data_IF_946495526441
#
_entry.id   IF_946495526441
#
_cell.length_a   1.000
_cell.length_b   1.000
_cell.length_c   1.000
_cell.angle_alpha   90.00
_cell.angle_beta   90.00
_cell.angle_gamma   90.00
#
_symmetry.space_group_name_H-M   'P 1'
#
loop_
_entity.id
_entity.type
_entity.pdbx_description
1 polymer ?
#
# COMPACT_ATOMS: atom_id res chain seq x y z
N UNK A 1 -8.44 25.51 4.14
CA UNK A 1 -8.08 24.79 5.34
C UNK A 1 -7.58 23.55 4.26
N UNK A 2 -6.52 22.94 4.32
CA UNK A 2 -5.87 21.93 3.61
C UNK A 2 -6.43 20.57 4.83
N UNK A 3 -6.97 19.80 3.61
CA UNK A 3 -7.12 18.14 4.23
C UNK A 3 -5.56 17.64 5.26
N UNK A 4 -6.28 16.87 5.91
CA UNK A 4 -5.00 16.20 6.88
C UNK A 4 -4.50 15.22 5.83
N UNK A 5 -2.77 15.03 5.47
CA UNK A 5 -2.72 14.25 4.75
C UNK A 5 -2.99 12.30 4.49
N UNK A 6 -3.20 11.90 3.25
CA UNK A 6 -3.53 10.50 3.36
C UNK A 6 -2.14 9.40 4.15
N UNK A 7 -2.90 9.06 4.86
CA UNK A 7 -1.89 8.14 5.68
C UNK A 7 -1.95 6.54 4.95
N UNK A 8 -0.48 6.01 4.15
CA UNK A 8 -0.72 4.77 3.27
C UNK A 8 0.28 4.18 4.74
N UNK A 9 0.11 2.65 4.44
CA UNK A 9 0.88 1.55 5.27
C UNK A 9 1.25 0.56 3.98
N UNK A 10 2.59 0.82 4.14
CA UNK A 10 3.41 0.09 3.57
C UNK A 10 4.04 -1.12 4.08
N UNK A 11 3.42 -2.40 3.62
CA UNK A 11 4.11 -3.56 4.03
C UNK A 11 4.91 -4.72 3.35
N UNK A 12 6.29 -4.47 3.45
CA UNK A 12 7.15 -5.41 2.59
C UNK A 12 8.35 -5.48 3.86
N UNK A 13 8.74 -6.85 3.34
CA UNK A 13 9.80 -7.02 4.58
C UNK A 13 10.84 -6.79 3.67
N UNK A 14 11.36 -6.55 3.03
CA UNK A 14 12.28 -5.51 1.70
C UNK A 14 12.96 -4.37 2.33
N UNK A 15 13.61 -3.97 2.91
CA UNK A 15 14.19 -2.65 3.95
C UNK A 15 14.07 -1.71 2.32
N UNK A 16 14.66 -1.54 1.59
CA UNK A 16 14.98 -0.80 0.36
C UNK A 16 13.83 -0.84 -0.19
N UNK A 17 12.46 -1.43 -0.27
CA UNK A 17 11.43 -1.03 -0.76
C UNK A 17 10.91 0.37 -0.19
N UNK A 18 10.91 -0.04 1.21
CA UNK A 18 10.03 1.01 2.18
C UNK A 18 11.14 2.50 2.32
N UNK A 19 12.55 2.27 2.04
CA UNK A 19 13.25 3.37 1.52
C UNK A 19 13.10 4.06 0.00
N UNK A 20 12.96 3.45 -0.86
CA UNK A 20 12.91 3.79 -2.10
C UNK A 20 11.17 4.72 -2.07
N UNK A 21 10.66 4.22 -1.55
CA UNK A 21 8.78 4.38 -1.81
C UNK A 21 8.68 5.80 -1.03
N UNK A 22 9.65 5.80 0.33
CA UNK A 22 9.06 6.92 1.16
C UNK A 22 9.31 7.78 0.93
N UNK A 23 10.07 8.44 0.40
CA UNK A 23 10.64 9.73 -0.35
C UNK A 23 9.56 10.23 -1.32
N UNK A 24 9.53 9.23 -2.19
CA UNK A 24 8.37 9.53 -3.37
C UNK A 24 6.42 9.74 -3.13
N UNK A 25 6.56 8.54 -2.02
CA UNK A 25 4.98 9.13 -1.18
C UNK A 25 5.18 10.25 -1.03
N UNK A 26 5.84 10.72 0.17
CA UNK A 26 5.57 12.17 1.01
C UNK A 26 6.04 12.84 0.35
N UNK A 27 6.97 13.16 -1.19
CA UNK A 27 6.84 14.04 -1.93
C UNK A 27 5.75 15.06 -2.46
N UNK A 28 4.70 13.61 -2.74
CA UNK A 28 3.16 13.98 -3.30
C UNK A 28 2.33 14.79 -2.14
N UNK A 29 3.10 14.60 -0.56
CA UNK A 29 1.85 14.85 0.32
C UNK A 29 1.53 13.53 1.17
N UNK A 30 1.74 12.18 0.93
CA UNK A 30 1.32 11.28 2.00
C UNK A 30 1.84 11.29 3.25
N UNK A 31 1.40 10.79 4.30
CA UNK A 31 2.21 10.12 5.28
C UNK A 31 2.24 8.76 4.92
N UNK A 32 3.67 8.18 5.71
CA UNK A 32 3.54 6.69 5.19
C UNK A 32 4.19 6.26 6.24
N UNK A 33 3.59 4.80 6.60
CA UNK A 33 4.21 3.97 7.90
C UNK A 33 4.58 2.96 6.91
N UNK A 34 5.68 2.36 8.23
CA UNK A 34 6.42 1.00 7.31
C UNK A 34 6.16 -0.53 8.59
N UNK A 35 5.76 -1.24 7.77
CA UNK A 35 5.83 -2.46 8.18
C UNK A 35 6.47 -3.51 7.75
N UNK A 36 7.01 -4.74 8.48
CA UNK A 36 7.64 -5.66 7.71
C UNK A 36 7.57 -6.95 8.20
N UNK A 37 6.01 -7.01 9.12
CA UNK A 37 5.89 -8.17 9.40
C UNK A 37 4.25 -8.13 9.28
N UNK A 38 3.67 -9.11 9.13
CA UNK A 38 1.79 -8.58 9.70
C UNK A 38 1.98 -8.41 11.28
N UNK A 39 2.51 -8.55 12.30
CA UNK A 39 2.61 -8.44 13.23
C UNK A 39 2.07 -6.64 13.50
N UNK A 40 3.58 -6.15 12.83
CA UNK A 40 3.47 -5.01 12.88
C UNK A 40 2.52 -4.31 12.03
N UNK A 41 2.30 -4.88 10.70
CA UNK A 41 1.42 -3.85 10.02
C UNK A 41 -0.38 -4.14 10.79
N UNK A 42 -0.49 -5.43 11.64
CA UNK A 42 -1.99 -5.54 12.08
C UNK A 42 -1.56 -4.06 13.36
N UNK A 43 -0.89 -4.04 14.23
CA UNK A 43 -0.73 -2.92 15.19
C UNK A 43 -0.79 -1.43 14.48
N UNK A 44 -0.05 -1.60 13.34
CA UNK A 44 -0.24 0.03 12.65
C UNK A 44 -1.54 0.12 12.36
N UNK A 45 -2.58 -1.09 11.97
CA UNK A 45 -3.98 -0.69 11.19
C UNK A 45 -5.03 -0.28 12.98
N UNK A 46 -4.62 -0.81 13.94
CA UNK A 46 -5.27 -1.30 15.23
C UNK A 46 -5.20 0.60 15.70
N UNK A 47 -4.42 1.45 15.06
CA UNK A 47 -4.17 2.55 15.71
C UNK A 47 -5.37 3.78 15.57
N UNK A 48 -6.37 3.48 16.10
CA UNK A 48 -7.53 4.61 15.78
C UNK A 48 -6.95 5.83 15.68
N UNK A 49 -6.06 6.17 16.19
CA UNK A 49 -5.69 8.00 15.89
C UNK A 49 -4.65 8.13 14.96
N UNK A 50 -4.56 7.01 13.95
CA UNK A 50 -3.90 7.18 12.74
C UNK A 50 -4.08 6.39 12.02
N UNK A 51 -5.56 6.79 11.65
CA UNK A 51 -6.16 5.83 10.53
C UNK A 51 -5.20 5.39 9.10
N UNK A 52 -5.40 4.00 8.89
CA UNK A 52 -4.90 4.02 7.57
C UNK A 52 -5.87 4.44 6.30
N UNK A 53 -5.43 5.19 5.58
CA UNK A 53 -6.20 5.33 3.78
C UNK A 53 -5.88 4.74 3.05
N UNK A 54 -4.71 3.86 2.54
CA UNK A 54 -5.02 2.86 1.78
C UNK A 54 -3.52 1.84 2.46
N UNK A 55 -3.53 0.63 2.11
CA UNK A 55 -2.37 -0.57 2.17
C UNK A 55 -1.45 -0.92 1.05
N UNK A 56 -0.22 -0.87 1.05
CA UNK A 56 0.21 -1.58 0.22
C UNK A 56 1.32 -2.92 0.77
N UNK A 57 0.83 -3.88 -0.07
CA UNK A 57 1.26 -4.99 0.89
C UNK A 57 1.53 -6.17 0.15
N UNK A 58 2.93 -6.67 0.55
CA UNK A 58 3.56 -7.91 0.12
C UNK A 58 2.91 -8.93 0.52
N UNK A 59 2.32 -10.47 0.11
CA UNK A 59 2.38 -11.27 0.39
C UNK A 59 3.14 -12.14 0.62
N UNK A 60 4.69 -12.09 1.01
CA UNK A 60 5.16 -12.70 1.46
C UNK A 60 6.42 -12.27 2.83
N UNK A 61 5.61 -12.60 3.34
CA UNK A 61 6.16 -11.87 5.19
C UNK A 61 6.95 -13.07 5.97
N UNK A 62 7.66 -12.50 6.92
CA UNK A 62 8.35 -13.87 7.40
C UNK A 62 7.52 -14.46 8.42
N UNK A 63 6.20 -13.49 8.97
CA UNK A 63 5.19 -14.14 9.64
C UNK A 63 4.32 -14.92 9.35
N UNK A 64 4.12 -14.73 7.71
CA UNK A 64 2.86 -15.44 6.76
C UNK A 64 2.86 -14.82 5.81
N UNK A 65 1.44 -15.08 5.09
CA UNK A 65 0.94 -14.79 3.91
C UNK A 65 -0.04 -13.50 4.22
N UNK A 66 1.09 -12.06 3.76
CA UNK A 66 -0.42 -11.12 3.15
C UNK A 66 -1.94 -11.13 2.72
N UNK A 67 -2.45 -12.32 2.07
CA UNK A 67 -3.29 -12.90 1.50
C UNK A 67 -4.13 -13.06 3.54
N UNK A 68 -4.07 -13.55 4.19
CA UNK A 68 -4.46 -13.32 5.53
C UNK A 68 -4.88 -12.69 6.13
N UNK A 69 -3.94 -11.28 6.12
CA UNK A 69 -4.15 -10.07 6.64
C UNK A 69 -5.18 -9.50 5.58
N UNK A 70 -5.15 -9.93 4.27
CA UNK A 70 -6.39 -9.02 3.40
C UNK A 70 -7.90 -9.66 3.40
N UNK A 71 -7.91 -11.55 3.50
CA UNK A 71 -9.10 -11.55 4.09
C UNK A 71 -10.09 -11.03 5.24
N UNK A 72 -9.11 -10.93 6.37
CA UNK A 72 -9.42 -10.39 8.08
C UNK A 72 -9.74 -8.61 7.37
N UNK A 73 -9.16 -7.98 6.85
CA UNK A 73 -9.32 -6.79 6.34
C UNK A 73 -11.29 -6.67 6.02
N UNK A 74 -11.13 -7.36 4.39
CA UNK A 74 -12.49 -7.80 3.90
C UNK A 74 -13.62 -8.34 5.07
N UNK A 75 -13.35 -8.92 6.36
CA UNK A 75 -14.11 -9.36 6.69
C UNK A 75 -14.60 -8.78 7.66
N UNK A 76 -14.25 -7.46 8.08
CA UNK A 76 -14.33 -6.56 9.43
C UNK A 76 -15.01 -5.48 8.42
N UNK A 77 -16.00 -5.14 9.10
CA UNK A 77 -17.15 -3.93 8.49
C UNK A 77 -15.71 -2.44 8.68
N UNK A 78 -14.78 -2.20 9.41
CA UNK A 78 -14.05 -1.41 9.59
C UNK A 78 -13.04 -0.92 8.32
N UNK A 79 -13.24 -2.31 7.83
CA UNK A 79 -11.80 -2.17 6.91
C UNK A 79 -12.12 -3.24 5.88
N UNK A 80 -13.25 -3.10 5.20
CA UNK A 80 -14.22 -4.27 4.27
C UNK A 80 -14.11 -3.11 2.79
N UNK A 81 -13.51 -1.93 2.97
CA UNK A 81 -13.43 -1.29 1.73
C UNK A 81 -12.57 -0.29 1.84
N UNK A 82 -11.21 -0.79 2.46
CA UNK A 82 -9.86 0.16 2.44
C UNK A 82 -8.97 -0.43 1.35
N UNK A 83 -8.90 0.88 0.34
CA UNK A 83 -7.77 0.29 -0.75
C UNK A 83 -6.73 -0.17 -0.54
N UNK A 84 -6.43 -1.22 -1.42
CA UNK A 84 -5.34 -2.31 -1.00
C UNK A 84 -4.86 -2.36 -2.51
N UNK A 85 -3.40 -2.30 -2.93
CA UNK A 85 -2.66 -2.29 -4.25
C UNK A 85 -1.62 -3.74 -3.19
N UNK A 86 -1.56 -4.86 -3.85
CA UNK A 86 -1.13 -5.78 -3.69
C UNK A 86 0.23 -5.47 -4.46
N UNK A 87 1.20 -5.88 -3.71
CA UNK A 87 2.86 -5.95 -4.52
C UNK A 87 3.17 -7.39 -4.55
N UNK A 88 3.57 -7.92 -6.02
CA UNK A 88 3.65 -9.09 -6.09
C UNK A 88 4.66 -9.58 -7.43
N UNK A 89 5.50 -10.66 -7.42
CA UNK A 89 6.22 -11.26 -7.89
C UNK A 89 5.25 -11.93 -9.20
N UNK A 90 6.09 -11.69 -10.07
CA UNK A 90 5.79 -13.03 -11.41
C UNK A 90 5.02 -14.51 -10.84
N UNK A 91 4.68 -15.36 -11.46
CA UNK A 91 4.36 -16.71 -10.81
C UNK A 91 3.89 -17.42 -9.97
N UNK A 92 2.58 -16.28 -9.58
CA UNK A 92 1.66 -16.95 -8.59
C UNK A 92 -0.10 -16.61 -8.87
N UNK A 93 -0.07 -17.14 -9.72
CA UNK A 93 -1.53 -16.79 -10.44
C UNK A 93 -2.84 -17.34 -9.71
N UNK A 94 -2.96 -17.97 -8.23
CA UNK A 94 -3.54 -18.62 -7.50
C UNK A 94 -4.50 -17.22 -6.39
N UNK A 95 -2.87 -17.08 -6.05
CA UNK A 95 -2.61 -16.55 -5.30
C UNK A 95 -3.08 -14.89 -5.72
N UNK A 96 -2.58 -14.45 -6.69
CA UNK A 96 -3.26 -12.92 -7.34
C UNK A 96 -4.68 -13.31 -7.96
N UNK A 97 -5.25 -14.46 -8.14
CA UNK A 97 -6.78 -14.43 -8.25
C UNK A 97 -7.55 -13.98 -7.08
N UNK A 98 -7.38 -14.91 -5.81
CA UNK A 98 -7.83 -15.10 -4.77
C UNK A 98 -7.73 -13.05 -4.22
N UNK A 99 -6.33 -12.41 -4.26
CA UNK A 99 -6.04 -11.13 -3.96
C UNK A 99 -7.50 -9.64 -4.90
N UNK A 100 -7.64 -10.16 -5.89
CA UNK A 100 -8.34 -9.88 -7.15
C UNK A 100 -9.95 -9.92 -6.70
N UNK A 101 -10.38 -11.29 -6.35
CA UNK A 101 -11.56 -11.53 -5.80
C UNK A 101 -11.73 -10.60 -4.24
N UNK A 102 -10.68 -10.59 -3.54
CA UNK A 102 -10.96 -9.28 -2.23
C UNK A 102 -10.94 -8.17 -2.57
N UNK A 103 -10.43 -7.71 -3.99
CA UNK A 103 -11.11 -6.36 -4.15
C UNK A 103 -9.41 -5.55 -4.19
N UNK A 104 -8.36 -6.42 -4.32
CA UNK A 104 -6.96 -5.73 -4.48
C UNK A 104 -6.97 -5.21 -6.10
N UNK A 105 -5.47 -4.28 -6.28
CA UNK A 105 -5.06 -4.02 -7.14
C UNK A 105 -4.02 -4.57 -7.15
N UNK A 106 -3.48 -5.41 -7.92
CA UNK A 106 -2.04 -5.56 -8.46
C UNK A 106 -1.18 -5.21 -9.18
N UNK A 107 0.27 -4.79 -8.81
CA UNK A 107 1.31 -4.17 -8.95
C UNK A 107 2.76 -5.42 -8.95
N UNK A 108 2.87 -5.68 -10.09
CA UNK A 108 3.95 -6.43 -10.40
C UNK A 108 5.31 -5.80 -10.00
N UNK A 109 6.23 -6.52 -9.03
CA UNK A 109 7.92 -6.21 -8.87
C UNK A 109 8.56 -6.52 -10.40
N UNK A 110 9.31 -5.82 -10.73
CA UNK A 110 9.86 -4.35 -10.52
C UNK A 110 8.58 -3.24 -11.21
N UNK A 111 8.39 -2.40 -10.06
CA UNK A 111 7.33 -1.34 -10.74
C UNK A 111 8.09 0.28 -10.28
N UNK A 112 7.84 1.05 -11.42
CA UNK A 112 8.48 2.05 -11.37
C UNK A 112 7.27 3.09 -10.26
N UNK A 113 8.28 3.98 -9.14
CA UNK A 113 7.21 5.00 -7.99
C UNK A 113 6.30 5.65 -8.63
N UNK A 114 6.83 6.05 -9.94
CA UNK A 114 5.88 6.84 -10.83
C UNK A 114 4.42 6.40 -11.00
N UNK A 115 4.39 5.07 -11.32
CA UNK A 115 3.36 4.36 -11.59
C UNK A 115 2.77 4.10 -10.40
N UNK A 116 3.19 3.98 -9.55
CA UNK A 116 2.55 3.13 -7.93
C UNK A 116 1.91 4.81 -7.17
N UNK A 117 2.99 5.91 -7.23
CA UNK A 117 1.70 6.93 -7.18
C UNK A 117 0.62 7.17 -7.72
N UNK A 118 0.58 7.30 -9.34
CA UNK A 118 -0.87 7.24 -9.90
C UNK A 118 -1.77 6.23 -9.82
N UNK A 119 -1.46 5.32 -9.18
CA UNK A 119 -2.22 4.19 -8.65
C UNK A 119 -2.83 4.64 -7.78
N UNK A 120 -1.79 5.07 -6.76
CA UNK A 120 -2.72 5.21 -5.48
C UNK A 120 -3.93 6.23 -5.58
N UNK A 121 -3.05 7.21 -6.64
CA UNK A 121 -4.20 8.39 -6.68
C UNK A 121 -5.36 7.82 -6.86
N UNK A 122 -5.49 7.53 -7.72
CA UNK A 122 -6.54 6.57 -8.52
C UNK A 122 -7.41 5.53 -7.53
N UNK A 123 -6.87 4.93 -6.91
CA UNK A 123 -7.44 4.43 -5.65
C UNK A 123 -8.42 5.61 -4.38
N UNK A 124 -7.82 7.00 -4.20
CA UNK A 124 -7.87 7.42 -3.15
C UNK A 124 -8.71 8.65 -4.05
N UNK A 125 -9.07 8.37 -5.41
CA UNK A 125 -9.84 9.53 -5.86
C UNK A 125 -9.36 10.96 -5.73
N UNK A 126 -7.76 10.88 -5.54
CA UNK A 126 -7.38 11.98 -5.58
C UNK A 126 -7.54 12.60 -7.47
N UNK A 127 -7.88 14.10 -7.14
CA UNK A 127 -8.26 14.70 -8.42
C UNK A 127 -7.04 15.64 -8.93
N UNK A 128 -6.06 16.07 -7.63
CA UNK A 128 -5.11 16.87 -7.68
C UNK A 128 -3.77 16.27 -8.68
N UNK A 129 -3.28 16.60 -9.46
CA UNK A 129 -2.20 16.21 -10.34
C UNK A 129 -1.21 15.84 -9.33
N UNK A 130 -0.24 14.81 -9.43
CA UNK A 130 0.44 14.77 -8.49
C UNK A 130 2.13 15.50 -8.86
N UNK A 131 2.57 15.84 -8.07
CA UNK A 131 3.94 16.64 -8.38
C UNK A 131 4.69 15.80 -9.13
N UNK A 132 5.81 16.71 -9.82
CA UNK A 132 7.38 15.20 -10.35
C UNK A 132 7.33 14.71 -10.02
N UNK A 133 7.93 13.30 -10.27
CA UNK A 133 8.37 12.66 -9.17
C UNK A 133 10.19 12.89 -8.79
N UNK A 134 10.19 12.87 -8.01
CA UNK A 134 12.03 12.81 -7.35
C UNK A 134 12.47 12.78 -8.22
N UNK A 135 12.61 11.89 -8.93
CA UNK A 135 13.92 11.03 -9.76
C UNK A 135 13.81 11.82 -11.15
N UNK A 136 12.92 12.90 -11.83
CA UNK A 136 12.87 13.61 -12.54
C UNK A 136 13.78 14.35 -12.53
N UNK A 137 14.74 15.01 -13.44
CA UNK A 137 15.46 16.34 -13.55
C UNK A 137 14.73 17.61 -14.22
N UNK A 138 14.93 19.03 -13.80
CA UNK A 138 13.99 19.69 -14.96
C UNK A 138 14.82 19.64 -16.01
#
# INVERSE_FOLDING_TARGET
MAAAPRHLLVVDDEPHIGLLLRPHLEHVGYRVSLARTLGQARHVLADAGAPVDALLLDLHLPDGSGLDLLRDLRGAAATRSLPVIVLTAEGEDRVLDEAQALGSVLLTKPFSPTKLVARIAMLLRDTSPPPRPLSESP
#
